data_IF_398506348598
#
_entry.id   IF_398506348598
#
_cell.length_a   1.000
_cell.length_b   1.000
_cell.length_c   1.000
_cell.angle_alpha   90.00
_cell.angle_beta   90.00
_cell.angle_gamma   90.00
#
_symmetry.space_group_name_H-M   'P 1'
#
loop_
_entity.id
_entity.type
_entity.pdbx_description
1 polymer ?
#
# COMPACT_ATOMS: atom_id res chain seq x y z
N UNK A 1 18.74 32.45 4.64
CA UNK A 1 19.40 31.55 3.77
C UNK A 1 19.33 31.19 2.51
N UNK A 2 19.97 30.46 1.59
CA UNK A 2 20.29 30.78 0.03
C UNK A 2 19.63 29.49 -0.62
N UNK A 3 19.12 30.09 -1.72
CA UNK A 3 17.93 29.29 -1.90
C UNK A 3 19.01 27.74 -2.71
N UNK A 4 20.24 28.32 -3.16
CA UNK A 4 20.79 27.30 -3.78
C UNK A 4 21.67 26.33 -2.75
N UNK A 5 21.94 26.78 -1.36
CA UNK A 5 22.15 25.85 -0.65
C UNK A 5 21.00 25.03 -0.22
N UNK A 6 19.83 25.43 0.14
CA UNK A 6 18.90 24.92 0.83
C UNK A 6 18.62 23.58 -0.06
N UNK A 7 18.40 23.91 -1.76
CA UNK A 7 18.71 22.79 -2.94
C UNK A 7 19.61 21.75 -2.57
N UNK A 8 20.66 22.28 -2.38
CA UNK A 8 21.51 21.30 -2.45
C UNK A 8 21.44 20.72 -0.89
N UNK A 9 21.32 21.15 0.04
CA UNK A 9 21.09 20.01 1.11
C UNK A 9 20.19 19.24 1.39
N UNK A 10 18.85 19.49 0.81
CA UNK A 10 17.57 18.81 0.27
C UNK A 10 18.02 17.59 -0.42
N UNK A 11 18.37 17.73 -1.76
CA UNK A 11 19.15 16.79 -2.40
C UNK A 11 20.24 15.28 -2.00
N UNK A 12 20.90 16.48 -0.61
CA UNK A 12 21.83 15.20 -0.14
C UNK A 12 20.90 14.63 0.88
N UNK A 13 20.09 15.29 1.81
CA UNK A 13 19.25 14.27 2.09
C UNK A 13 18.15 13.19 2.05
N UNK A 14 17.56 13.67 0.77
CA UNK A 14 16.95 12.62 0.01
C UNK A 14 17.79 11.61 -0.99
N UNK A 15 18.75 12.19 -0.88
CA UNK A 15 19.42 10.75 -1.38
C UNK A 15 20.29 9.87 -0.55
N UNK A 16 20.50 10.04 0.57
CA UNK A 16 20.71 9.46 1.82
C UNK A 16 19.81 8.00 2.69
N UNK A 17 17.86 8.96 1.98
CA UNK A 17 16.57 8.61 2.87
C UNK A 17 16.84 8.18 1.34
N UNK A 18 17.10 7.57 0.28
CA UNK A 18 16.86 6.64 -0.90
C UNK A 18 17.88 5.37 -0.72
N UNK A 19 18.99 5.90 -0.15
CA UNK A 19 19.75 4.76 -0.14
C UNK A 19 19.47 3.50 1.13
N UNK A 20 18.89 4.75 2.40
CA UNK A 20 18.75 3.74 3.53
C UNK A 20 17.06 2.99 3.16
N UNK A 21 16.50 3.84 2.80
CA UNK A 21 15.11 3.14 2.06
C UNK A 21 15.10 1.50 1.72
N UNK A 22 16.50 1.78 0.32
CA UNK A 22 16.92 0.66 -0.51
C UNK A 22 17.73 -0.46 0.41
N UNK A 23 18.75 -0.21 1.41
CA UNK A 23 19.23 -0.66 1.97
C UNK A 23 17.91 -1.75 3.03
N UNK A 24 17.05 -1.09 3.61
CA UNK A 24 16.20 -1.56 4.43
C UNK A 24 15.54 -2.30 3.86
N UNK A 25 15.07 -2.20 2.29
CA UNK A 25 14.31 -3.13 1.45
C UNK A 25 14.79 -3.99 1.59
N UNK A 26 16.04 -4.40 0.85
CA UNK A 26 17.03 -5.47 0.50
C UNK A 26 17.28 -6.92 2.70
N UNK A 27 17.71 -5.52 3.33
CA UNK A 27 17.52 -6.89 4.87
C UNK A 27 15.95 -6.88 5.05
N UNK A 28 15.19 -6.29 4.60
CA UNK A 28 13.52 -6.89 5.07
C UNK A 28 13.25 -7.77 3.92
N UNK A 29 13.62 -7.67 2.65
CA UNK A 29 13.25 -8.68 1.74
C UNK A 29 14.18 -10.27 2.45
N UNK A 30 15.48 -10.32 2.55
CA UNK A 30 16.35 -11.34 2.80
C UNK A 30 15.63 -11.98 4.13
N UNK A 31 15.32 -11.30 5.49
CA UNK A 31 14.79 -11.69 6.30
C UNK A 31 13.35 -11.87 6.34
N UNK A 32 12.56 -11.79 5.40
CA UNK A 32 11.15 -12.45 4.86
C UNK A 32 11.32 -13.65 4.64
N UNK A 33 11.87 -13.63 3.21
CA UNK A 33 12.27 -15.32 2.48
C UNK A 33 12.95 -16.19 3.69
N UNK A 34 13.74 -15.66 4.62
CA UNK A 34 14.11 -16.70 5.18
C UNK A 34 13.04 -17.14 6.64
N UNK A 35 11.86 -15.82 6.93
CA UNK A 35 10.96 -16.40 7.99
C UNK A 35 10.08 -17.08 7.01
N UNK A 36 9.55 -16.99 5.46
CA UNK A 36 9.08 -18.07 4.63
C UNK A 36 9.06 -19.02 4.75
N UNK A 37 10.13 -19.88 4.74
CA UNK A 37 10.95 -21.35 4.58
C UNK A 37 10.68 -21.37 5.66
N UNK A 38 11.21 -20.86 6.82
CA UNK A 38 10.29 -21.47 8.43
C UNK A 38 8.70 -21.61 7.91
N UNK A 39 7.83 -20.66 7.44
CA UNK A 39 6.75 -21.05 7.67
C UNK A 39 6.26 -22.10 6.81
N UNK A 40 7.03 -22.45 6.11
CA UNK A 40 6.74 -23.27 4.77
C UNK A 40 6.58 -24.92 5.50
N UNK A 41 8.22 -24.81 6.35
CA UNK A 41 8.17 -26.31 7.28
C UNK A 41 7.26 -26.40 8.27
N UNK A 42 6.68 -25.47 8.78
CA UNK A 42 5.71 -25.62 9.77
C UNK A 42 4.48 -26.15 9.28
N UNK A 43 3.86 -25.87 7.84
CA UNK A 43 2.82 -26.15 7.05
C UNK A 43 3.24 -27.64 6.48
N UNK A 44 4.17 -28.00 6.44
CA UNK A 44 4.77 -29.41 6.14
C UNK A 44 3.99 -30.13 7.51
N UNK A 45 4.85 -29.88 8.86
CA UNK A 45 4.56 -30.46 9.61
C UNK A 45 2.94 -30.35 9.92
N UNK A 46 2.04 -29.35 9.70
CA UNK A 46 0.90 -29.35 9.82
C UNK A 46 -0.12 -30.32 8.68
N UNK A 47 0.74 -30.36 7.60
CA UNK A 47 0.02 -31.29 6.83
C UNK A 47 0.33 -33.00 7.01
N UNK A 48 1.51 -32.97 8.01
CA UNK A 48 2.35 -34.35 8.01
C UNK A 48 1.15 -34.80 9.23
N UNK A 49 0.73 -34.20 10.13
CA UNK A 49 0.46 -34.53 11.57
C UNK A 49 -1.44 -34.51 11.07
N UNK A 50 -1.90 -33.59 10.54
CA UNK A 50 -3.38 -33.23 10.18
C UNK A 50 -3.56 -32.47 11.23
N UNK A 51 -3.06 -31.66 11.48
CA UNK A 51 -3.04 -30.93 12.28
C UNK A 51 -3.40 -29.17 11.94
N UNK A 52 -3.96 -28.49 12.56
CA UNK A 52 -4.46 -26.61 11.58
C UNK A 52 -2.69 -25.82 12.36
N UNK A 53 -2.23 -26.28 13.27
CA UNK A 53 -1.79 -25.57 14.70
C UNK A 53 -0.68 -26.22 15.31
N UNK A 54 0.22 -25.70 16.18
CA UNK A 54 0.93 -26.79 17.45
C UNK A 54 1.20 -25.00 18.24
N UNK A 55 1.30 -25.69 19.77
CA UNK A 55 2.34 -24.99 21.20
C UNK A 55 3.45 -25.48 21.27
N UNK A 56 4.48 -24.64 21.38
CA UNK A 56 5.71 -24.99 22.06
C UNK A 56 6.07 -24.56 22.94
N UNK A 57 7.24 -24.63 23.26
CA UNK A 57 7.89 -23.46 24.22
C UNK A 57 8.15 -22.05 23.83
N UNK A 58 8.35 -22.11 22.98
CA UNK A 58 8.79 -20.43 22.36
C UNK A 58 7.64 -20.08 21.75
N UNK A 59 6.65 -20.23 21.34
CA UNK A 59 5.21 -19.86 21.24
C UNK A 59 4.03 -20.58 20.32
N UNK A 60 3.03 -20.10 19.60
CA UNK A 60 2.46 -20.76 18.70
C UNK A 60 1.81 -20.41 17.66
N UNK A 61 1.97 -21.61 15.95
CA UNK A 61 1.36 -21.60 15.42
C UNK A 61 0.59 -21.86 14.46
N UNK A 62 -0.59 -21.55 13.93
CA UNK A 62 -1.96 -21.56 13.43
C UNK A 62 -1.87 -21.75 11.71
N UNK A 63 -2.13 -22.61 11.04
CA UNK A 63 -2.42 -22.39 9.73
C UNK A 63 -3.83 -21.81 9.20
N UNK A 64 -3.90 -21.00 8.65
CA UNK A 64 -5.08 -19.95 8.20
C UNK A 64 -4.95 -19.84 6.71
N UNK A 65 -6.15 -19.78 6.14
CA UNK A 65 -6.46 -19.39 4.89
C UNK A 65 -6.70 -18.02 4.45
N UNK A 66 -5.73 -17.45 3.74
CA UNK A 66 -5.58 -16.25 3.78
C UNK A 66 -6.27 -15.74 2.15
N UNK A 67 -7.53 -14.90 1.92
CA UNK A 67 -8.37 -14.92 0.84
C UNK A 67 -7.98 -13.60 0.43
N UNK A 68 -7.63 -13.35 -0.48
CA UNK A 68 -7.53 -12.08 -1.47
C UNK A 68 -8.07 -11.86 -2.68
N UNK A 69 -9.28 -11.20 -1.92
CA UNK A 69 -9.81 -11.00 -3.39
C UNK A 69 -9.30 -9.72 -4.34
N UNK A 70 -9.10 -10.00 -5.86
CA UNK A 70 -8.73 -9.01 -6.76
C UNK A 70 -9.46 -9.02 -8.32
N UNK A 71 -9.59 -8.31 -8.68
CA UNK A 71 -9.73 -8.01 -10.33
C UNK A 71 -9.16 -7.52 -10.96
N UNK A 72 -9.14 -7.81 -12.56
CA UNK A 72 -8.30 -6.75 -13.60
C UNK A 72 -9.16 -6.37 -14.13
N UNK A 73 -10.73 -6.66 -14.43
CA UNK A 73 -12.07 -6.05 -15.08
C UNK A 73 -12.70 -5.20 -14.15
N UNK A 74 -12.25 -4.06 -14.25
CA UNK A 74 -13.02 -3.21 -13.58
C UNK A 74 -14.15 -2.80 -13.80
N UNK A 75 -13.95 -2.64 -15.33
CA UNK A 75 -15.44 -2.29 -15.76
C UNK A 75 -16.90 -3.16 -15.61
N UNK A 76 -16.52 -4.46 -15.34
CA UNK A 76 -17.50 -5.52 -15.25
C UNK A 76 -17.40 -4.79 -13.84
N UNK A 77 -16.73 -4.98 -12.99
CA UNK A 77 -16.77 -4.55 -11.49
C UNK A 77 -17.65 -3.42 -11.12
N UNK A 78 -17.23 -2.28 -11.50
CA UNK A 78 -18.21 -0.81 -11.33
C UNK A 78 -19.44 -1.68 -11.87
N UNK A 79 -19.90 -2.18 -13.21
CA UNK A 79 -21.70 -2.73 -13.69
C UNK A 79 -21.67 -3.64 -12.37
N UNK A 80 -21.16 -4.34 -11.63
CA UNK A 80 -21.44 -5.45 -10.48
C UNK A 80 -21.85 -5.01 -9.13
N UNK A 81 -21.02 -4.09 -9.13
CA UNK A 81 -21.22 -2.84 -7.73
C UNK A 81 -22.45 -1.88 -7.83
N UNK A 82 -22.57 -1.57 -9.16
CA UNK A 82 -23.82 -0.35 -9.08
C UNK A 82 -24.95 -1.18 -9.11
N UNK A 83 -24.90 -2.32 -10.33
CA UNK A 83 -26.24 -3.41 -10.11
C UNK A 83 -26.68 -3.75 -8.77
N UNK A 84 -25.83 -3.97 -7.93
CA UNK A 84 -25.82 -4.52 -6.68
C UNK A 84 -26.01 -3.28 -5.83
N UNK A 85 -26.17 -2.30 -5.78
CA UNK A 85 -25.68 -1.42 -5.15
C UNK A 85 -25.00 -1.60 -3.94
N UNK A 86 -23.95 -2.37 -3.51
CA UNK A 86 -22.83 -2.22 -2.88
C UNK A 86 -21.21 -1.50 -3.11
N UNK A 87 -21.37 0.03 -2.94
CA UNK A 87 -20.55 0.62 -2.99
C UNK A 87 -19.24 0.73 -2.03
N UNK A 88 -19.54 -0.20 -0.75
CA UNK A 88 -19.11 -0.48 0.44
C UNK A 88 -18.16 -1.40 0.20
N UNK A 89 -18.31 -2.14 -0.39
CA UNK A 89 -17.12 -3.04 -0.75
C UNK A 89 -15.88 -2.74 -1.40
N UNK A 90 -16.12 -1.44 -1.61
CA UNK A 90 -15.12 -0.98 -2.24
C UNK A 90 -13.79 0.29 -1.09
N UNK A 91 -12.54 0.20 -0.86
CA UNK A 91 -12.42 1.01 0.10
C UNK A 91 -12.19 2.20 -0.04
N UNK A 92 -12.53 2.68 1.43
CA UNK A 92 -13.04 4.23 1.52
C UNK A 92 -11.75 4.82 1.34
N UNK A 93 -11.32 5.25 -0.28
CA UNK A 93 -10.53 6.20 -0.48
C UNK A 93 -10.91 6.78 -1.69
N UNK A 94 -10.72 7.97 -2.11
CA UNK A 94 -11.30 9.19 -2.96
C UNK A 94 -9.92 8.98 -4.18
N UNK A 95 -9.92 8.34 -5.52
CA UNK A 95 -8.94 8.74 -6.87
C UNK A 95 -8.96 10.08 -6.46
N UNK A 96 -7.72 10.55 -6.20
CA UNK A 96 -7.38 11.85 -6.24
C UNK A 96 -7.32 12.67 -8.04
N UNK A 97 -6.66 12.26 -8.57
CA UNK A 97 -6.72 12.37 -10.05
C UNK A 97 -7.89 12.29 -11.22
N UNK A 98 -8.80 11.60 -10.47
CA UNK A 98 -10.18 11.05 -11.75
C UNK A 98 -10.96 12.40 -11.18
N UNK A 99 -11.56 12.43 -9.36
CA UNK A 99 -11.79 12.95 -8.92
C UNK A 99 -11.55 14.52 -8.87
N UNK A 100 -10.49 14.95 -9.59
CA UNK A 100 -10.45 16.30 -9.38
C UNK A 100 -10.66 16.44 -11.43
N UNK A 101 -10.29 15.82 -12.26
CA UNK A 101 -11.27 15.71 -13.29
C UNK A 101 -12.94 15.79 -13.99
N UNK A 102 -13.10 14.82 -12.56
CA UNK A 102 -14.78 14.95 -12.81
C UNK A 102 -15.09 16.23 -12.42
N UNK A 103 -14.63 17.22 -11.57
CA UNK A 103 -14.82 18.09 -10.42
C UNK A 103 -14.48 18.99 -11.38
N UNK A 104 -13.27 19.54 -12.25
CA UNK A 104 -13.13 20.35 -13.69
C UNK A 104 -14.38 20.31 -14.19
N UNK A 105 -15.09 18.89 -15.04
CA UNK A 105 -16.22 18.78 -15.82
C UNK A 105 -17.15 18.91 -15.04
N UNK A 106 -17.31 19.20 -14.03
CA UNK A 106 -18.83 19.03 -13.49
C UNK A 106 -18.37 20.17 -11.82
N UNK A 107 -18.43 21.51 -11.74
CA UNK A 107 -18.18 22.79 -11.19
C UNK A 107 -19.50 22.61 -10.41
N UNK A 108 -20.63 22.54 -10.76
CA UNK A 108 -21.71 22.33 -9.95
C UNK A 108 -21.91 21.43 -8.91
N UNK A 109 -21.34 19.81 -9.10
CA UNK A 109 -21.31 18.54 -8.37
C UNK A 109 -20.83 18.90 -7.45
N UNK A 110 -20.89 19.06 -6.00
CA UNK A 110 -19.72 19.04 -5.19
C UNK A 110 -20.49 18.29 -3.89
N UNK A 111 -19.80 17.29 -3.53
CA UNK A 111 -20.68 16.40 -2.86
C UNK A 111 -20.27 16.85 -1.09
N UNK A 112 -21.76 16.96 -0.61
CA UNK A 112 -21.95 17.21 1.06
C UNK A 112 -20.64 16.02 1.88
N UNK A 113 -19.90 17.05 2.35
CA UNK A 113 -19.31 16.17 3.03
C UNK A 113 -18.02 15.99 2.67
N UNK A 114 -17.42 16.63 1.58
CA UNK A 114 -16.19 16.63 1.15
C UNK A 114 -15.25 17.74 1.68
N UNK A 115 -14.12 17.27 2.59
CA UNK A 115 -13.82 18.09 2.58
C UNK A 115 -12.38 18.72 2.09
N UNK A 116 -11.80 19.71 1.53
CA UNK A 116 -10.73 19.65 0.57
C UNK A 116 -9.73 20.62 1.84
N UNK A 117 -8.66 19.86 1.91
CA UNK A 117 -7.20 21.11 2.35
C UNK A 117 -6.55 20.83 1.27
N UNK A 118 -6.04 22.29 0.85
CA UNK A 118 -5.05 22.74 0.10
C UNK A 118 -3.67 23.39 0.42
N UNK A 119 -2.41 22.84 0.39
CA UNK A 119 -1.31 23.13 1.04
C UNK A 119 -0.19 23.54 -0.32
N UNK A 120 0.29 24.63 -0.06
CA UNK A 120 1.58 24.45 -0.99
C UNK A 120 2.89 23.86 -0.38
N UNK A 121 2.87 23.46 -2.53
CA UNK A 121 4.10 22.04 -1.90
C UNK A 121 5.34 22.50 -2.62
N UNK A 122 6.53 22.39 -2.96
CA UNK A 122 8.11 22.32 -3.43
C UNK A 122 8.48 21.17 -3.55
N UNK A 123 8.39 21.20 -5.46
CA UNK A 123 9.24 19.90 -5.88
C UNK A 123 10.78 20.28 -6.04
N UNK A 124 11.20 19.99 -5.29
CA UNK A 124 12.86 19.84 -5.57
C UNK A 124 13.44 18.64 -6.54
N UNK A 125 14.05 19.43 -7.76
CA UNK A 125 14.77 18.33 -8.99
C UNK A 125 16.27 18.56 -9.00
N UNK A 126 17.37 17.65 -9.41
CA UNK A 126 18.04 18.27 -9.60
C UNK A 126 18.23 18.47 -11.43
N UNK A 127 19.29 19.74 -10.82
CA UNK A 127 19.83 19.97 -12.53
C UNK A 127 20.21 19.03 -13.40
N UNK A 128 20.05 19.45 -14.75
CA UNK A 128 20.08 18.31 -15.55
C UNK A 128 21.66 19.02 -15.88
#
# INVERSE_FOLDING_TARGET
MDAAKLVQVYLKMRDAKELMVREHETKLSELTAQMETIEQELLEICKATGQDGGKTTYGSFSKTIKTRYWTNDWDNMYGFIKENDVPQILERRIHQGNFKEFMEANPDKLPVGLNVDSKYSITVRRAK
#
